data_IF_330126486485
#
_entry.id   IF_330126486485
#
_cell.length_a   1.000
_cell.length_b   1.000
_cell.length_c   1.000
_cell.angle_alpha   90.00
_cell.angle_beta   90.00
_cell.angle_gamma   90.00
#
_symmetry.space_group_name_H-M   'P 1'
#
loop_
_entity.id
_entity.type
_entity.pdbx_description
1 polymer ?
#
# COMPACT_ATOMS: atom_id res chain seq x y z
N UNK A 1 28.52 50.75 24.58
CA UNK A 1 29.56 49.93 23.79
C UNK A 1 29.52 48.32 24.63
N UNK A 2 29.14 47.56 23.72
CA UNK A 2 30.03 45.73 23.93
C UNK A 2 29.80 44.94 25.00
N UNK A 3 28.84 43.94 25.23
CA UNK A 3 28.24 43.12 23.93
C UNK A 3 27.91 41.39 24.27
N UNK A 4 27.61 40.66 23.78
CA UNK A 4 27.34 39.19 24.35
C UNK A 4 26.64 38.74 24.44
N UNK A 5 25.62 38.45 23.01
CA UNK A 5 24.44 37.65 23.32
C UNK A 5 25.11 36.03 23.36
N UNK A 6 24.50 34.92 24.27
CA UNK A 6 25.41 33.81 24.24
C UNK A 6 24.42 33.20 23.12
N UNK A 7 24.49 32.48 21.90
CA UNK A 7 24.29 31.81 21.26
C UNK A 7 22.95 30.06 21.56
N UNK A 8 22.02 30.25 21.89
CA UNK A 8 20.76 29.64 21.69
C UNK A 8 20.91 29.07 19.94
N UNK A 9 21.52 28.23 19.51
CA UNK A 9 21.20 27.47 18.13
C UNK A 9 20.09 27.87 18.09
N UNK A 10 18.99 28.78 17.12
CA UNK A 10 17.55 28.28 16.47
C UNK A 10 17.84 26.51 15.43
N UNK A 11 16.99 25.91 15.62
CA UNK A 11 16.85 24.87 15.09
C UNK A 11 16.26 25.03 13.84
N UNK A 12 16.88 25.17 13.05
CA UNK A 12 16.03 25.40 11.63
C UNK A 12 14.97 24.49 11.35
N UNK A 13 13.67 24.36 12.02
CA UNK A 13 12.75 23.31 11.37
C UNK A 13 12.83 23.34 9.97
N UNK A 14 13.12 22.42 9.10
CA UNK A 14 13.06 22.89 7.45
C UNK A 14 11.75 22.82 7.23
N UNK A 15 11.14 22.92 6.21
CA UNK A 15 9.52 23.10 5.67
C UNK A 15 9.08 21.67 5.12
N UNK A 16 8.82 20.51 6.42
CA UNK A 16 9.02 19.41 6.13
C UNK A 16 7.19 19.93 6.33
N UNK A 17 6.54 18.76 5.39
CA UNK A 17 5.21 18.65 5.44
C UNK A 17 4.68 17.35 5.87
N UNK A 18 3.93 17.09 6.16
CA UNK A 18 3.36 15.53 6.98
C UNK A 18 2.11 15.77 6.11
N UNK A 19 2.20 14.58 5.18
CA UNK A 19 0.62 13.98 4.82
C UNK A 19 0.25 13.10 5.16
N UNK A 20 -0.72 12.90 5.50
CA UNK A 20 -1.81 11.63 6.08
C UNK A 20 -3.30 12.16 5.71
N UNK A 21 -3.92 11.02 5.77
CA UNK A 21 -5.30 10.38 5.69
C UNK A 21 -5.35 9.52 4.42
N UNK A 22 -7.01 9.07 4.51
CA UNK A 22 -7.44 7.97 3.45
C UNK A 22 -6.72 8.20 2.30
N UNK A 23 -6.50 7.06 1.68
CA UNK A 23 -5.84 7.38 -0.04
C UNK A 23 -7.19 7.46 -1.17
N UNK A 24 -6.99 8.38 -1.55
CA UNK A 24 -7.93 9.32 -2.27
C UNK A 24 -7.79 8.33 -3.79
N UNK A 25 -8.54 7.16 -3.57
CA UNK A 25 -8.32 5.76 -4.33
C UNK A 25 -8.73 6.47 -5.75
N UNK A 26 -10.46 7.03 -6.07
CA UNK A 26 -10.86 7.24 -6.67
C UNK A 26 -9.65 8.35 -8.13
N UNK A 27 -9.06 9.57 -7.17
CA UNK A 27 -8.15 10.38 -8.22
C UNK A 27 -6.97 9.43 -9.07
N UNK A 28 -6.60 8.48 -8.28
CA UNK A 28 -5.09 7.86 -9.05
C UNK A 28 -5.99 6.61 -10.20
N UNK A 29 -6.59 5.72 -9.10
CA UNK A 29 -7.03 4.75 -9.78
C UNK A 29 -6.74 4.32 -11.55
N UNK A 30 -7.51 5.59 -12.18
CA UNK A 30 -8.00 5.70 -13.75
C UNK A 30 -6.06 5.25 -14.17
N UNK A 31 -5.50 6.05 -13.92
CA UNK A 31 -3.98 6.19 -14.03
C UNK A 31 -3.24 4.86 -13.48
N UNK A 32 -3.51 4.14 -13.01
CA UNK A 32 -2.10 3.35 -12.43
C UNK A 32 -3.23 2.32 -12.78
N UNK A 33 -4.73 1.77 -13.66
CA UNK A 33 -5.29 0.92 -14.50
C UNK A 33 -4.77 0.75 -15.77
N UNK A 34 -4.27 1.94 -15.99
CA UNK A 34 -3.70 1.78 -17.66
C UNK A 34 -1.88 1.39 -17.40
N UNK A 35 -1.60 1.78 -16.69
CA UNK A 35 -0.09 1.69 -15.98
C UNK A 35 -0.08 0.24 -16.19
N UNK A 36 -1.07 -0.37 -15.38
CA UNK A 36 -1.34 -2.39 -15.28
C UNK A 36 -1.25 -2.82 -16.53
N UNK A 37 -2.37 -2.26 -17.17
CA UNK A 37 -2.98 -2.79 -18.72
C UNK A 37 -2.32 -2.56 -19.55
N UNK A 38 -1.15 -1.71 -19.61
CA UNK A 38 0.16 -1.42 -20.60
C UNK A 38 1.50 -2.39 -19.69
N UNK A 39 1.19 -2.90 -19.33
CA UNK A 39 2.24 -3.71 -18.30
C UNK A 39 3.51 -2.75 -18.31
N UNK A 40 3.02 -1.26 -17.82
CA UNK A 40 4.28 -0.08 -17.00
C UNK A 40 4.88 -1.12 -15.52
N UNK A 41 3.87 -1.35 -15.20
CA UNK A 41 3.95 -1.49 -13.73
C UNK A 41 3.29 -3.21 -13.78
N UNK A 42 4.42 -3.62 -12.71
CA UNK A 42 3.41 -5.24 -12.05
C UNK A 42 3.06 -4.97 -10.49
N UNK A 43 2.12 -4.77 -9.89
CA UNK A 43 1.59 -4.94 -8.38
C UNK A 43 1.46 -6.02 -7.91
N UNK A 44 1.55 -7.18 -8.97
CA UNK A 44 1.59 -8.77 -8.47
C UNK A 44 2.60 -9.34 -7.48
N UNK A 45 3.78 -8.48 -8.03
CA UNK A 45 4.99 -9.01 -7.41
C UNK A 45 4.88 -8.67 -5.54
N UNK A 46 3.61 -8.18 -5.31
CA UNK A 46 4.22 -8.03 -3.81
C UNK A 46 3.44 -8.42 -2.89
N UNK A 47 2.75 -9.51 -3.72
CA UNK A 47 1.97 -10.58 -2.92
C UNK A 47 2.77 -12.27 -2.64
N UNK A 48 3.15 -12.55 -1.50
CA UNK A 48 4.05 -13.25 -1.22
C UNK A 48 3.70 -14.65 -0.55
N UNK A 49 2.09 -14.68 -0.81
CA UNK A 49 1.40 -15.86 0.41
C UNK A 49 -0.13 -15.66 -0.38
N UNK A 50 -0.25 -17.19 -1.22
CA UNK A 50 -1.28 -16.67 -2.14
C UNK A 50 -2.24 -18.72 -0.92
N UNK A 51 -3.76 -17.74 -0.52
CA UNK A 51 -4.18 -19.04 0.30
C UNK A 51 -5.67 -18.91 0.25
N UNK A 52 -6.24 -20.24 -0.01
CA UNK A 52 -7.81 -20.43 -0.17
C UNK A 52 -8.36 -19.33 0.70
N UNK A 53 -9.81 -18.91 0.71
CA UNK A 53 -10.60 -17.86 1.40
C UNK A 53 -10.81 -18.47 2.65
N UNK A 54 -11.29 -19.53 2.92
CA UNK A 54 -11.62 -20.41 4.33
C UNK A 54 -10.47 -20.17 4.84
N UNK A 55 -8.77 -19.55 4.70
CA UNK A 55 -7.50 -19.85 5.51
C UNK A 55 -7.27 -19.02 6.03
N UNK A 56 -8.18 -17.56 5.20
CA UNK A 56 -7.87 -16.25 5.72
C UNK A 56 -7.38 -15.96 6.87
N UNK A 57 -7.72 -16.38 8.21
CA UNK A 57 -7.12 -16.47 9.58
C UNK A 57 -5.54 -16.82 9.71
N UNK A 58 -5.36 -17.58 9.02
CA UNK A 58 -3.43 -17.88 8.65
C UNK A 58 -3.09 -16.91 8.27
N UNK A 59 -3.99 -16.57 6.92
CA UNK A 59 -2.92 -15.02 6.13
C UNK A 59 -3.33 -13.91 7.27
N UNK A 60 -4.10 -13.45 7.92
CA UNK A 60 -3.96 -12.01 9.40
C UNK A 60 -2.76 -12.62 9.88
N UNK A 61 -2.56 -14.00 10.83
CA UNK A 61 -1.54 -14.39 11.62
C UNK A 61 -0.54 -14.13 10.88
N UNK A 62 -0.06 -14.80 9.43
CA UNK A 62 1.17 -14.81 8.76
C UNK A 62 1.68 -13.00 8.42
N UNK A 63 0.61 -12.39 8.11
CA UNK A 63 1.05 -10.66 8.22
C UNK A 63 1.40 -10.27 9.73
N UNK A 64 0.71 -10.39 10.70
CA UNK A 64 0.82 -9.65 12.23
C UNK A 64 2.22 -10.36 12.42
N UNK A 65 2.46 -11.66 11.81
CA UNK A 65 3.93 -12.81 12.75
C UNK A 65 5.23 -11.72 11.63
N UNK A 66 4.89 -10.88 10.72
CA UNK A 66 5.52 -10.49 9.65
C UNK A 66 6.56 -11.63 8.93
N UNK A 67 5.89 -12.62 8.97
CA UNK A 67 6.38 -13.75 7.49
C UNK A 67 5.36 -14.13 6.49
N UNK A 68 4.65 -13.08 5.99
CA UNK A 68 4.44 -12.46 4.90
C UNK A 68 4.11 -11.25 4.68
N UNK A 69 4.00 -10.37 3.35
CA UNK A 69 4.02 -9.14 3.78
C UNK A 69 2.77 -8.89 2.98
N UNK A 70 2.21 -9.61 2.06
CA UNK A 70 1.06 -9.68 1.07
C UNK A 70 0.14 -10.60 0.76
N UNK A 71 -0.61 -11.23 1.68
CA UNK A 71 -1.47 -12.48 1.25
C UNK A 71 -2.59 -12.10 0.40
N UNK A 72 -2.60 -13.30 -0.92
CA UNK A 72 -3.95 -13.02 -1.33
C UNK A 72 -4.68 -14.76 -1.26
N UNK A 73 -5.87 -13.96 -1.27
CA UNK A 73 -6.67 -14.80 -0.71
C UNK A 73 -7.82 -15.22 -1.97
N UNK A 74 -7.87 -16.72 -2.42
CA UNK A 74 -8.68 -17.60 -3.84
C UNK A 74 -9.51 -17.62 -3.31
N UNK A 75 -10.89 -17.13 -3.89
CA UNK A 75 -12.61 -17.62 -3.68
C UNK A 75 -12.27 -19.42 -4.15
N UNK A 76 -12.83 -20.17 -3.16
CA UNK A 76 -13.41 -21.63 -3.91
C UNK A 76 -14.91 -21.13 -4.53
N UNK A 77 -14.46 -20.53 -5.92
CA UNK A 77 -15.05 -21.21 -7.24
C UNK A 77 -15.31 -19.93 -7.92
N UNK A 78 -14.48 -20.09 -9.23
CA UNK A 78 -15.14 -19.42 -10.37
C UNK A 78 -16.40 -19.48 -10.54
N UNK A 79 -17.54 -18.32 -10.53
CA UNK A 79 -18.69 -18.81 -11.46
C UNK A 79 -18.28 -19.01 -12.63
N UNK A 80 -18.85 -20.08 -13.48
CA UNK A 80 -18.61 -20.36 -14.97
C UNK A 80 -18.95 -19.28 -15.94
N UNK A 81 -18.72 -19.07 -16.88
CA UNK A 81 -19.04 -18.21 -17.48
C UNK A 81 -20.40 -17.67 -18.06
N UNK A 82 -21.04 -16.63 -17.71
CA UNK A 82 -22.65 -16.37 -18.04
C UNK A 82 -22.74 -17.04 -20.22
N UNK A 83 -23.85 -17.73 -20.02
CA UNK A 83 -23.67 -17.62 -21.82
C UNK A 83 -24.05 -16.60 -22.24
N UNK A 84 -23.27 -15.78 -23.03
CA UNK A 84 -24.33 -14.85 -24.29
C UNK A 84 -25.66 -14.83 -24.18
N UNK A 85 -25.90 -13.69 -23.97
CA UNK A 85 -27.48 -13.54 -24.25
C UNK A 85 -28.12 -13.81 -25.74
#
# INVERSE_FOLDING_TARGET
MTGAWRHGRARSWRAVHLHGGPAPVRRFLPELIDLIMNGEIDPGEVFDLTLPLDQAAQGYRAMDERTATKVLLTPLTRPSPRPPA
#
